data_IF_550425628014
#
_entry.id   IF_550425628014
#
_cell.length_a   1.000
_cell.length_b   1.000
_cell.length_c   1.000
_cell.angle_alpha   90.00
_cell.angle_beta   90.00
_cell.angle_gamma   90.00
#
_symmetry.space_group_name_H-M   'P 1'
#
loop_
_entity.id
_entity.type
_entity.pdbx_description
1 polymer ?
#
# COMPACT_ATOMS: atom_id res chain seq x y z
N UNK A 1 19.94 2.62 1.98
CA UNK A 1 20.47 3.79 2.29
C UNK A 1 21.93 4.01 3.08
N UNK A 2 22.20 3.28 3.53
CA UNK A 2 23.56 4.38 4.61
C UNK A 2 24.52 3.40 3.80
N UNK A 3 24.88 2.29 3.28
CA UNK A 3 25.78 2.34 1.92
C UNK A 3 25.89 3.14 1.48
N UNK A 4 25.07 3.63 0.61
CA UNK A 4 25.09 4.26 -0.57
C UNK A 4 25.69 5.66 -0.17
N UNK A 5 24.90 6.08 0.85
CA UNK A 5 25.47 7.93 1.08
C UNK A 5 26.42 7.83 2.00
N UNK A 6 27.32 5.73 2.28
CA UNK A 6 28.50 6.21 3.45
C UNK A 6 28.66 6.54 5.00
N UNK A 7 27.29 6.85 5.04
CA UNK A 7 26.84 6.99 6.23
C UNK A 7 27.86 6.40 7.23
N UNK A 8 27.45 7.25 8.68
CA UNK A 8 27.56 6.68 10.30
C UNK A 8 27.34 6.02 10.54
N UNK A 9 27.34 4.78 11.87
CA UNK A 9 26.79 4.04 12.63
C UNK A 9 25.86 4.91 13.19
N UNK A 10 25.29 6.20 13.57
CA UNK A 10 24.73 7.14 13.95
C UNK A 10 23.35 6.85 12.79
N UNK A 11 23.53 7.49 11.70
CA UNK A 11 23.15 7.59 10.94
C UNK A 11 21.93 5.84 10.58
N UNK A 12 22.71 5.08 10.65
CA UNK A 12 22.27 3.73 10.35
C UNK A 12 21.19 3.35 10.82
N UNK A 13 21.07 3.72 12.95
CA UNK A 13 19.80 3.80 13.64
C UNK A 13 19.27 4.57 13.10
N UNK A 14 19.37 5.98 13.02
CA UNK A 14 18.18 6.65 12.48
C UNK A 14 17.48 6.16 11.11
N UNK A 15 17.82 5.63 9.89
CA UNK A 15 17.50 5.00 8.66
C UNK A 15 16.83 3.80 9.32
N UNK A 16 17.51 3.24 9.84
CA UNK A 16 16.45 1.78 10.48
C UNK A 16 15.10 2.22 11.11
N UNK A 17 14.93 3.55 11.60
CA UNK A 17 13.81 4.21 12.49
C UNK A 17 12.93 4.48 11.40
N UNK A 18 13.42 5.36 10.33
CA UNK A 18 12.49 5.68 8.88
C UNK A 18 11.96 4.73 8.15
N UNK A 19 12.70 3.50 8.05
CA UNK A 19 12.03 2.29 7.79
C UNK A 19 11.38 1.33 8.19
N UNK A 20 11.75 1.74 9.62
CA UNK A 20 10.43 0.74 10.54
C UNK A 20 9.06 0.43 10.44
N UNK A 21 8.66 1.54 9.88
CA UNK A 21 6.83 1.60 9.69
C UNK A 21 6.45 0.79 8.07
N UNK A 22 7.66 0.34 7.51
CA UNK A 22 7.64 -0.79 6.28
C UNK A 22 7.63 -2.25 6.50
N UNK A 23 7.63 -2.43 7.79
CA UNK A 23 7.80 -3.59 8.51
C UNK A 23 6.83 -4.12 9.20
N UNK A 24 6.01 -5.63 8.47
CA UNK A 24 5.17 -5.45 8.57
C UNK A 24 4.77 -6.47 10.48
N UNK A 25 3.63 -6.00 11.38
CA UNK A 25 4.09 -6.02 13.12
C UNK A 25 2.84 -7.31 13.04
N UNK A 26 2.97 -8.31 12.27
CA UNK A 26 1.92 -9.89 12.68
C UNK A 26 0.43 -8.99 12.36
N UNK A 27 -0.45 -7.80 12.24
CA UNK A 27 -1.37 -7.67 11.69
C UNK A 27 -2.01 -6.82 11.36
N UNK A 28 -0.49 -6.45 10.23
CA UNK A 28 -0.93 -5.41 8.80
C UNK A 28 0.13 -6.18 8.16
N UNK A 29 -0.38 -5.18 6.99
CA UNK A 29 0.56 -5.51 5.20
C UNK A 29 1.33 -4.28 5.37
N UNK A 30 2.61 -4.40 4.88
CA UNK A 30 3.13 -3.35 4.53
C UNK A 30 3.10 -2.73 2.69
N UNK A 31 2.77 -1.77 2.43
CA UNK A 31 2.73 -1.50 0.94
C UNK A 31 3.66 -0.22 0.65
N UNK A 32 4.23 -0.52 -0.94
CA UNK A 32 4.92 0.42 -1.77
C UNK A 32 4.20 0.70 -3.07
N UNK A 33 3.97 2.01 -2.74
CA UNK A 33 3.27 1.81 -4.45
C UNK A 33 3.88 2.65 -4.89
N UNK A 34 4.04 3.21 -6.43
CA UNK A 34 5.23 3.81 -7.30
C UNK A 34 4.37 4.56 -8.30
N UNK A 35 4.45 5.70 -8.82
CA UNK A 35 4.07 5.85 -10.01
C UNK A 35 5.34 5.94 -11.07
N UNK A 36 5.49 4.98 -11.82
CA UNK A 36 6.09 5.05 -12.47
C UNK A 36 5.98 5.21 -13.74
N UNK A 37 6.45 6.48 -14.19
CA UNK A 37 6.63 7.73 -15.49
C UNK A 37 7.94 8.01 -16.02
N UNK A 38 8.54 7.76 -17.20
CA UNK A 38 9.50 8.00 -17.39
C UNK A 38 9.79 9.28 -17.96
N UNK A 39 8.84 10.14 -18.46
CA UNK A 39 8.99 11.26 -19.21
C UNK A 39 8.70 12.32 -18.33
N UNK A 40 10.00 13.12 -17.87
CA UNK A 40 9.28 14.35 -16.38
C UNK A 40 8.72 15.58 -16.63
N UNK A 41 8.48 15.78 -18.06
CA UNK A 41 6.94 16.56 -18.24
C UNK A 41 5.50 16.25 -17.97
N UNK A 42 5.66 14.78 -18.59
CA UNK A 42 4.24 14.11 -17.97
C UNK A 42 4.25 13.32 -16.54
N UNK A 43 5.10 13.00 -16.05
CA UNK A 43 5.34 12.61 -14.47
C UNK A 43 5.15 13.85 -14.13
N UNK A 44 5.48 15.06 -14.12
CA UNK A 44 5.02 16.74 -13.04
C UNK A 44 3.70 17.00 -13.29
N UNK A 45 3.11 16.75 -14.25
CA UNK A 45 2.21 17.24 -14.69
C UNK A 45 0.64 15.87 -14.24
N UNK A 46 0.56 14.82 -14.33
CA UNK A 46 0.36 13.71 -13.65
C UNK A 46 0.04 13.93 -12.11
N UNK A 47 1.36 13.98 -11.67
CA UNK A 47 1.49 13.98 -9.74
C UNK A 47 1.15 15.51 -9.26
N UNK A 48 1.30 16.54 -9.83
CA UNK A 48 0.04 17.56 -9.47
C UNK A 48 -1.89 17.40 -10.08
N UNK A 49 -2.13 16.45 -10.53
CA UNK A 49 -3.15 16.02 -10.92
C UNK A 49 -3.66 15.02 -9.27
N UNK A 50 -2.78 14.72 -9.24
CA UNK A 50 -3.01 13.10 -8.19
C UNK A 50 -2.95 13.36 -6.64
N UNK A 51 -2.56 15.14 -6.14
CA UNK A 51 -2.60 15.34 -4.93
C UNK A 51 -3.64 14.83 -4.08
N UNK A 52 -3.26 13.97 -2.80
CA UNK A 52 -3.65 13.30 -1.94
C UNK A 52 -4.47 12.09 -2.55
N UNK A 53 -4.27 11.30 -3.33
CA UNK A 53 -4.54 10.18 -3.75
C UNK A 53 -4.63 8.89 -2.81
N UNK A 54 -3.50 9.30 -2.21
CA UNK A 54 -2.63 8.25 -0.74
C UNK A 54 -3.94 7.89 -0.08
N UNK A 55 -5.07 8.75 0.02
CA UNK A 55 -6.31 8.24 1.26
C UNK A 55 -7.16 7.71 0.19
N UNK A 56 -7.38 6.95 -0.63
CA UNK A 56 -7.97 6.52 -1.81
C UNK A 56 -7.82 5.34 -2.29
N UNK A 57 -6.45 4.42 -1.40
CA UNK A 57 -6.24 3.17 -1.48
C UNK A 57 -6.91 2.39 -0.73
N UNK A 58 -7.55 0.80 -1.06
CA UNK A 58 -8.54 0.15 -0.35
C UNK A 58 -7.97 -1.09 -1.26
N UNK A 59 -7.46 -2.03 0.03
CA UNK A 59 -7.51 -3.35 0.06
C UNK A 59 -9.21 -3.89 0.40
N UNK A 60 -9.76 -4.44 -0.82
CA UNK A 60 -11.06 -4.91 -0.94
C UNK A 60 -11.19 -6.36 -1.22
N UNK A 61 -11.51 -7.21 -0.36
CA UNK A 61 -12.35 -8.61 0.09
C UNK A 61 -13.53 -8.98 -0.78
N UNK A 62 -13.28 -9.55 -1.99
CA UNK A 62 -14.83 -9.87 -2.56
C UNK A 62 -15.08 -11.62 -2.46
N UNK A 63 -16.38 -11.89 -2.73
CA UNK A 63 -16.48 -13.46 -2.89
C UNK A 63 -16.06 -13.91 -4.32
N UNK A 64 -15.37 -14.83 -4.06
CA UNK A 64 -14.94 -15.10 -6.14
C UNK A 64 -15.82 -15.29 -6.65
N UNK A 65 -16.22 -15.16 -7.85
CA UNK A 65 -16.93 -15.57 -9.02
C UNK A 65 -17.93 -14.34 -8.93
N UNK A 66 -18.54 -14.04 -7.68
CA UNK A 66 -19.97 -13.02 -7.81
C UNK A 66 -19.46 -11.85 -8.03
N UNK A 67 -18.04 -11.57 -7.09
CA UNK A 67 -17.26 -9.95 -6.78
C UNK A 67 -18.03 -9.24 -5.74
N UNK A 68 -19.02 -10.24 -5.08
CA UNK A 68 -19.75 -9.61 -4.01
C UNK A 68 -19.12 -8.59 -2.61
N UNK A 69 -18.57 -7.45 -2.68
CA UNK A 69 -17.71 -7.10 -1.42
C UNK A 69 -17.97 -7.36 -0.15
N UNK A 70 -17.29 -8.26 0.19
CA UNK A 70 -17.17 -8.92 1.76
C UNK A 70 -16.58 -7.80 2.94
N UNK A 71 -15.44 -7.26 2.58
CA UNK A 71 -15.01 -6.15 3.34
C UNK A 71 -14.33 -4.83 2.74
N UNK A 72 -13.85 -3.81 2.60
CA UNK A 72 -13.14 -2.89 2.17
C UNK A 72 -12.01 -2.25 3.67
N UNK A 73 -10.66 -2.74 3.41
CA UNK A 73 -9.59 -1.83 4.58
C UNK A 73 -8.96 -0.98 3.61
N UNK A 74 -9.14 0.12 4.30
CA UNK A 74 -8.27 1.84 3.93
C UNK A 74 -6.89 0.84 3.99
N UNK A 75 -5.84 1.91 3.26
CA UNK A 75 -4.47 1.74 3.25
C UNK A 75 -3.90 2.95 3.79
N UNK A 76 -3.50 2.84 4.92
CA UNK A 76 -3.17 4.23 5.64
C UNK A 76 -1.90 4.59 5.12
N UNK A 77 -1.81 5.80 4.99
CA UNK A 77 -0.29 6.13 5.13
C UNK A 77 0.30 6.39 6.12
N UNK A 78 2.00 5.74 5.98
CA UNK A 78 2.76 5.51 6.72
C UNK A 78 3.03 6.87 7.58
N UNK A 79 3.10 7.99 6.49
CA UNK A 79 3.66 9.34 6.75
C UNK A 79 2.83 10.82 5.89
N UNK A 80 2.68 11.70 7.09
CA UNK A 80 2.31 12.42 6.46
C UNK A 80 2.75 13.31 5.10
N UNK A 81 1.90 14.40 4.44
CA UNK A 81 2.71 15.58 3.72
C UNK A 81 2.92 15.05 2.14
N UNK A 82 3.06 13.91 1.80
CA UNK A 82 2.96 13.14 0.78
C UNK A 82 2.29 14.31 -0.48
N UNK A 83 1.75 14.89 -0.12
CA UNK A 83 1.09 15.83 -1.24
C UNK A 83 1.72 17.43 -0.65
N UNK A 84 1.94 18.55 -1.70
CA UNK A 84 2.57 18.99 -1.00
C UNK A 84 1.14 20.81 -1.16
N UNK A 85 1.73 21.58 -0.27
CA UNK A 85 0.52 22.81 -0.34
C UNK A 85 0.00 22.93 -1.78
N UNK A 86 0.66 23.08 -3.17
CA UNK A 86 0.68 23.12 -4.45
C UNK A 86 -0.14 22.16 -4.81
N UNK A 87 -0.41 21.08 -3.85
CA UNK A 87 -1.72 19.79 -4.41
C UNK A 87 -0.51 18.69 -5.37
N UNK A 88 0.59 18.66 -5.55
CA UNK A 88 1.60 17.82 -5.99
C UNK A 88 1.80 16.43 -4.85
N UNK A 89 1.57 15.43 -5.73
CA UNK A 89 1.93 13.80 -4.54
C UNK A 89 3.15 13.68 -5.39
N UNK A 90 3.61 12.60 -4.26
CA UNK A 90 4.85 12.09 -4.51
C UNK A 90 4.72 10.94 -5.62
N UNK A 91 5.67 10.57 -6.09
CA UNK A 91 5.81 9.67 -6.87
C UNK A 91 6.11 8.14 -6.09
N UNK A 92 6.67 7.69 -4.65
CA UNK A 92 6.59 6.98 -4.03
C UNK A 92 5.13 7.21 -3.03
N UNK A 93 4.92 6.18 -2.38
CA UNK A 93 3.60 5.84 -1.34
C UNK A 93 4.38 4.45 -0.61
N UNK A 94 3.60 5.11 0.60
CA UNK A 94 3.85 3.89 1.97
C UNK A 94 2.75 3.84 2.67
N UNK A 95 2.55 2.92 2.50
CA UNK A 95 0.67 2.11 2.95
C UNK A 95 1.28 1.29 4.06
N UNK A 96 0.02 1.28 5.03
CA UNK A 96 0.20 0.04 6.00
C UNK A 96 -1.42 -0.15 6.02
N UNK A 97 -1.52 -1.47 5.63
CA UNK A 97 -3.32 -2.00 5.77
C UNK A 97 -3.25 -2.89 7.13
N UNK A 98 -4.22 -2.51 8.20
CA UNK A 98 -4.57 -3.19 9.35
C UNK A 98 -4.83 -4.13 9.48
N UNK A 99 -5.43 -5.02 9.64
CA UNK A 99 -5.91 -6.34 10.03
C UNK A 99 -6.46 -6.99 11.49
N UNK A 100 -7.91 -7.01 11.54
CA UNK A 100 -8.39 -7.44 12.93
C UNK A 100 -7.77 -8.74 12.51
N UNK A 101 -8.38 -9.49 14.04
CA UNK A 101 -7.88 -11.43 14.24
C UNK A 101 -8.70 -12.45 13.72
N UNK A 102 -9.93 -11.12 13.65
CA UNK A 102 -11.21 -11.85 13.24
C UNK A 102 -10.92 -12.12 11.66
N UNK A 103 -10.61 -10.68 10.71
CA UNK A 103 -10.67 -10.65 9.19
C UNK A 103 -9.39 -12.00 8.61
N UNK A 104 -8.15 -11.58 9.75
CA UNK A 104 -6.76 -12.60 9.40
C UNK A 104 -7.45 -13.95 9.23
N UNK A 105 -8.14 -14.43 10.03
CA UNK A 105 -8.87 -15.94 10.52
C UNK A 105 -9.89 -16.12 9.12
N UNK A 106 -10.25 -15.46 8.50
CA UNK A 106 -11.69 -15.09 7.86
C UNK A 106 -10.77 -15.81 6.31
N UNK A 107 -9.38 -14.47 6.38
CA UNK A 107 -8.82 -14.95 5.26
C UNK A 107 -7.94 -16.48 5.05
N UNK A 108 -7.39 -16.69 6.15
CA UNK A 108 -7.12 -18.01 6.06
C UNK A 108 -7.91 -19.05 5.69
N UNK A 109 -9.05 -19.03 6.41
CA UNK A 109 -10.08 -19.81 6.31
C UNK A 109 -10.86 -20.04 4.92
N UNK A 110 -10.90 -18.87 4.09
CA UNK A 110 -11.70 -19.17 2.61
C UNK A 110 -10.83 -18.27 1.72
N UNK A 111 -9.50 -18.92 2.01
CA UNK A 111 -8.79 -18.48 0.80
C UNK A 111 -8.82 -18.49 -1.31
N UNK A 112 -9.66 -19.91 -0.82
CA UNK A 112 -10.02 -20.32 -1.89
C UNK A 112 -11.61 -19.88 -2.45
N UNK A 113 -12.09 -19.42 -1.86
CA UNK A 113 -13.49 -18.77 -2.04
C UNK A 113 -13.45 -17.01 -1.78
N UNK A 114 -12.34 -16.38 -1.57
CA UNK A 114 -12.15 -15.18 -1.90
C UNK A 114 -11.53 -14.62 -3.11
N UNK A 115 -11.61 -13.20 -3.18
CA UNK A 115 -10.57 -12.74 -4.41
C UNK A 115 -10.10 -11.52 -3.49
N UNK A 116 -8.80 -11.25 -3.40
CA UNK A 116 -8.19 -9.50 -3.14
C UNK A 116 -7.96 -8.75 -3.65
N UNK A 117 -8.37 -7.52 -3.78
CA UNK A 117 -7.75 -6.30 -4.68
C UNK A 117 -7.48 -5.75 -4.03
N UNK A 118 -6.48 -4.84 -5.02
CA UNK A 118 -6.01 -3.35 -4.41
C UNK A 118 -6.93 -2.34 -5.22
N UNK A 119 -7.56 -1.42 -5.04
CA UNK A 119 -8.35 -0.60 -5.58
C UNK A 119 -7.93 0.94 -5.25
N UNK A 120 -7.90 1.74 -6.42
CA UNK A 120 -7.55 3.28 -6.18
C UNK A 120 -8.99 3.84 -6.25
N UNK A 121 -9.87 3.86 -5.28
CA UNK A 121 -11.24 4.99 -5.42
C UNK A 121 -10.96 6.23 -5.70
N UNK A 122 -10.22 6.58 -6.54
CA UNK A 122 -10.40 8.15 -7.05
C UNK A 122 -10.83 8.10 -8.37
N UNK A 123 -11.41 9.15 -9.00
CA UNK A 123 -11.72 9.56 -10.41
C UNK A 123 -10.70 9.96 -11.21
N UNK A 124 -9.64 10.12 -10.41
CA UNK A 124 -8.31 10.77 -11.38
C UNK A 124 -7.46 9.28 -11.34
N UNK A 125 -7.64 8.59 -11.09
CA UNK A 125 -6.72 6.98 -11.40
C UNK A 125 -8.18 6.02 -10.76
N UNK A 126 -8.60 6.24 -11.44
CA UNK A 126 -9.67 4.77 -11.36
C UNK A 126 -9.51 3.14 -11.62
N UNK A 127 -8.40 2.71 -11.07
CA UNK A 127 -7.59 1.67 -10.85
C UNK A 127 -7.58 0.47 -9.80
N UNK A 128 -7.92 -1.27 -10.31
CA UNK A 128 -8.02 -2.12 -9.21
C UNK A 128 -7.28 -3.52 -9.97
N UNK A 129 -6.56 -3.85 -8.98
CA UNK A 129 -6.11 -5.45 -9.59
C UNK A 129 -6.26 -6.02 -8.62
N UNK A 130 -6.67 -7.24 -9.20
CA UNK A 130 -6.39 -8.66 -8.35
C UNK A 130 -5.12 -8.87 -7.87
N UNK A 131 -5.21 -9.30 -6.39
CA UNK A 131 -3.87 -9.98 -6.11
C UNK A 131 -3.93 -11.42 -6.43
N UNK A 132 -2.81 -12.08 -7.20
CA UNK A 132 -2.42 -13.56 -7.39
C UNK A 132 -2.91 -14.56 -5.90
N UNK A 133 -3.48 -15.61 -6.46
CA UNK A 133 -3.54 -16.59 -4.95
C UNK A 133 -2.51 -16.75 -4.28
N UNK A 134 -1.45 -16.77 -5.31
CA UNK A 134 0.24 -17.07 -4.54
C UNK A 134 0.28 -15.91 -3.55
N UNK A 135 0.50 -14.78 -3.86
CA UNK A 135 0.50 -13.68 -3.69
C UNK A 135 -0.02 -13.29 -2.33
N UNK A 136 -1.42 -13.90 -2.24
CA UNK A 136 -2.21 -13.81 -1.09
C UNK A 136 -1.78 -14.66 0.13
N UNK A 137 -1.53 -15.87 -0.19
CA UNK A 137 -0.99 -16.94 0.23
C UNK A 137 0.21 -16.51 1.22
N UNK A 138 1.08 -15.80 0.50
CA UNK A 138 2.57 -15.43 1.09
C UNK A 138 2.42 -14.40 1.75
N UNK A 139 1.16 -13.18 1.98
CA UNK A 139 1.07 -12.08 2.55
C UNK A 139 0.60 -13.00 3.95
N UNK A 140 -0.08 -14.03 3.68
CA UNK A 140 -0.71 -14.41 4.89
C UNK A 140 0.57 -14.78 6.52
N UNK A 141 1.49 -14.91 5.96
CA UNK A 141 2.91 -15.40 7.07
C UNK A 141 3.15 -14.29 7.10
N UNK A 142 3.01 -12.69 6.96
CA UNK A 142 3.08 -11.64 7.77
C UNK A 142 2.27 -11.66 8.69
N UNK A 143 1.30 -12.34 9.29
CA UNK A 143 0.51 -12.44 9.74
C UNK A 143 0.59 -13.14 11.58
N UNK A 144 0.43 -12.55 12.58
CA UNK A 144 0.54 -13.96 13.67
C UNK A 144 -0.50 -14.89 13.73
#
# INVERSE_FOLDING_TARGET
MVLVEKGTNEQFAEEGRAYDPLVPKGNNIAITFMFEIDNEPIRKATLKKLGRIEYNFKLQICKKGTGELITSLPCKPTEDGRTTNDGMTSAVHFFSVPFSKEQIQYLRDNLDSVQVKLTVDDERYPHSIVLSPLLVKDLLKEFD
#
